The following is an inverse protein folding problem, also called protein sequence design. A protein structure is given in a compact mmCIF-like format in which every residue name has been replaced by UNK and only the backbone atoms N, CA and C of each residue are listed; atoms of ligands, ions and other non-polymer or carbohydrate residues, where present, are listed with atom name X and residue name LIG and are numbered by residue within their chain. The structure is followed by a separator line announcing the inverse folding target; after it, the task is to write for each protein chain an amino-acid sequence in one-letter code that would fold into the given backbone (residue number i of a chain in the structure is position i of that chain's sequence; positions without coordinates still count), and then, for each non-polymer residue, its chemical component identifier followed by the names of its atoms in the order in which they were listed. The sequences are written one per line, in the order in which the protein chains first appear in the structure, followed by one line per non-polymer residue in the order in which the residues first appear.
data_IF_906531780286
#
_entry.id   IF_906531780286
#
_cell.length_a   1.000
_cell.length_b   1.000
_cell.length_c   1.000
_cell.angle_alpha   90.00
_cell.angle_beta   90.00
_cell.angle_gamma   90.00
#
_symmetry.space_group_name_H-M   'P 1'
#
loop_
_entity.id
_entity.type
_entity.pdbx_description
1 polymer ?
#
# COMPACT_ATOMS: atom_id res chain seq x y z
N UNK A 1 42.95 42.06 -19.10
CA UNK A 1 41.73 43.09 -18.62
C UNK A 1 40.56 42.36 -19.46
N UNK A 2 39.49 40.54 -18.93
CA UNK A 2 38.75 40.28 -19.99
C UNK A 2 37.60 40.32 -19.40
N UNK A 3 36.98 41.76 -20.56
CA UNK A 3 35.77 42.45 -20.53
C UNK A 3 34.64 41.64 -20.33
N UNK A 4 34.25 40.69 -19.13
CA UNK A 4 32.76 40.61 -18.59
C UNK A 4 31.74 41.21 -19.86
N UNK A 5 30.98 40.08 -20.20
CA UNK A 5 29.59 40.12 -21.31
C UNK A 5 28.80 41.49 -20.39
N UNK A 6 28.51 42.79 -20.87
CA UNK A 6 27.63 43.69 -20.77
C UNK A 6 26.02 43.37 -20.55
N UNK A 7 25.29 43.44 -19.89
CA UNK A 7 23.76 43.00 -19.23
C UNK A 7 23.00 43.95 -19.25
N UNK A 8 23.28 45.02 -19.76
CA UNK A 8 22.53 46.42 -19.92
C UNK A 8 21.64 46.36 -21.26
N UNK A 9 21.55 45.11 -22.20
CA UNK A 9 21.05 45.87 -23.33
C UNK A 9 19.41 44.43 -23.96
N UNK A 10 18.99 44.17 -22.73
CA UNK A 10 17.66 43.44 -22.83
C UNK A 10 16.04 44.25 -22.96
N UNK A 11 15.72 44.72 -24.63
CA UNK A 11 14.35 45.61 -24.39
C UNK A 11 13.46 45.09 -23.92
N UNK A 12 12.90 46.06 -23.04
CA UNK A 12 11.10 45.86 -22.81
C UNK A 12 10.08 45.63 -23.61
N UNK A 13 9.35 44.47 -24.38
CA UNK A 13 8.14 45.05 -25.22
C UNK A 13 6.93 44.57 -24.56
N UNK A 14 6.50 46.12 -24.58
CA UNK A 14 4.84 46.22 -24.65
C UNK A 14 3.88 45.37 -24.17
N UNK A 15 2.97 46.23 -22.79
CA UNK A 15 1.81 46.23 -22.68
C UNK A 15 1.30 45.54 -23.81
N UNK A 16 0.37 44.09 -24.01
CA UNK A 16 -0.44 43.73 -24.70
C UNK A 16 -1.76 43.64 -23.98
N UNK A 17 -2.23 44.82 -24.06
CA UNK A 17 -4.04 45.45 -23.82
C UNK A 17 -4.49 44.12 -25.02
N UNK A 18 -4.85 42.92 -24.82
CA UNK A 18 -5.75 41.91 -25.42
C UNK A 18 -7.03 41.58 -24.78
N UNK A 19 -7.99 42.05 -24.49
CA UNK A 19 -9.64 41.50 -23.56
C UNK A 19 -9.57 40.37 -24.65
N UNK A 20 -9.78 39.26 -23.50
CA UNK A 20 -9.35 37.79 -22.99
C UNK A 20 -11.01 37.42 -23.48
N UNK A 21 -10.90 37.12 -24.64
CA UNK A 21 -12.59 36.35 -24.55
C UNK A 21 -12.48 34.88 -24.09
N UNK A 22 -13.77 34.65 -23.63
CA UNK A 22 -14.34 33.73 -22.33
C UNK A 22 -13.64 32.10 -23.41
N UNK A 23 -13.68 31.48 -23.23
CA UNK A 23 -13.30 30.03 -24.01
C UNK A 23 -14.34 29.28 -24.00
N UNK A 24 -15.12 28.89 -24.95
CA UNK A 24 -16.55 28.18 -25.88
C UNK A 24 -16.54 27.06 -24.41
N UNK A 25 -17.74 26.88 -24.63
CA UNK A 25 -18.50 26.20 -23.74
C UNK A 25 -18.43 24.63 -24.62
N UNK A 26 -18.33 23.69 -23.73
CA UNK A 26 -18.01 22.25 -24.53
C UNK A 26 -19.77 22.24 -24.24
N UNK A 27 -20.39 21.99 -25.59
CA UNK A 27 -21.79 21.44 -25.87
C UNK A 27 -21.70 19.90 -25.50
N UNK A 28 -22.15 19.21 -24.89
CA UNK A 28 -22.66 18.25 -24.22
C UNK A 28 -22.59 17.19 -25.87
N UNK A 29 -21.91 15.66 -26.07
CA UNK A 29 -21.63 15.30 -26.92
C UNK A 29 -23.39 14.64 -27.48
N UNK A 30 -23.37 14.93 -28.51
CA UNK A 30 -24.88 14.48 -29.11
C UNK A 30 -24.64 12.70 -29.49
N UNK A 31 -25.86 12.27 -28.77
CA UNK A 31 -25.85 10.42 -28.83
C UNK A 31 -25.54 9.96 -30.40
N UNK A 32 -24.72 9.26 -30.36
CA UNK A 32 -24.70 8.65 -31.66
C UNK A 32 -23.32 7.49 -31.49
N UNK A 33 -23.17 6.32 -31.85
CA UNK A 33 -22.39 5.39 -32.31
C UNK A 33 -21.41 5.11 -31.10
N UNK A 34 -22.26 3.84 -30.62
CA UNK A 34 -21.12 2.80 -29.38
C UNK A 34 -20.11 2.07 -30.70
N UNK A 35 -18.94 1.74 -30.82
CA UNK A 35 -18.65 0.76 -30.76
C UNK A 35 -17.50 0.01 -29.77
N UNK A 36 -17.93 -1.07 -29.62
CA UNK A 36 -17.25 -2.39 -28.96
C UNK A 36 -16.82 -1.95 -27.64
N UNK A 37 -18.13 -2.24 -26.81
CA UNK A 37 -17.93 -3.28 -25.81
C UNK A 37 -17.17 -3.84 -24.74
N UNK A 38 -16.55 -2.46 -24.11
CA UNK A 38 -15.69 -2.16 -22.86
C UNK A 38 -16.93 -1.83 -22.21
N UNK A 39 -17.96 -2.20 -21.33
CA UNK A 39 -18.42 -1.42 -20.44
C UNK A 39 -17.99 -0.93 -19.38
N UNK A 40 -18.02 0.79 -19.45
CA UNK A 40 -18.19 1.23 -18.23
C UNK A 40 -18.30 0.29 -17.11
N UNK A 41 -17.33 0.00 -16.49
CA UNK A 41 -17.56 -1.22 -14.69
C UNK A 41 -17.98 0.10 -14.26
N UNK A 42 -19.41 0.33 -14.00
CA UNK A 42 -20.14 1.17 -12.83
C UNK A 42 -19.84 0.14 -11.41
N UNK A 43 -18.74 -0.42 -11.66
CA UNK A 43 -18.50 -0.71 -9.83
C UNK A 43 -18.80 0.59 -9.03
N UNK A 44 -19.39 0.71 -7.60
CA UNK A 44 -19.28 1.64 -7.01
C UNK A 44 -17.92 1.38 -5.40
N UNK A 45 -16.96 2.10 -5.81
CA UNK A 45 -16.15 2.69 -5.36
C UNK A 45 -16.14 1.29 -3.71
N UNK A 46 -15.36 0.69 -3.75
CA UNK A 46 -14.95 -0.52 -2.34
C UNK A 46 -15.24 -1.96 -2.14
N UNK A 47 -15.14 -2.45 -3.78
CA UNK A 47 -15.18 -3.94 -3.63
C UNK A 47 -13.88 -4.35 -4.03
N UNK A 48 -13.57 -4.60 -2.60
CA UNK A 48 -12.33 -5.89 -2.37
C UNK A 48 -11.18 -6.35 -3.14
N UNK A 49 -10.29 -5.89 -3.20
CA UNK A 49 -8.88 -6.31 -3.21
C UNK A 49 -8.49 -7.17 -2.05
N UNK A 50 -7.96 -7.90 -2.21
CA UNK A 50 -7.44 -8.93 -1.06
C UNK A 50 -6.85 -8.57 0.25
N UNK A 51 -6.44 -9.37 1.18
CA UNK A 51 -5.73 -8.66 2.07
C UNK A 51 -3.99 -9.00 1.72
N UNK A 52 -3.69 -7.84 0.71
CA UNK A 52 -2.36 -6.88 0.85
C UNK A 52 -2.34 -6.80 2.26
N UNK A 53 -1.52 -6.31 2.97
CA UNK A 53 -1.14 -5.80 3.72
C UNK A 53 -0.42 -4.51 3.64
N UNK A 54 -1.44 -3.07 3.41
CA UNK A 54 -0.99 -2.00 3.14
C UNK A 54 0.30 -1.78 3.75
N UNK A 55 1.29 -1.82 2.88
CA UNK A 55 2.40 -1.57 3.07
C UNK A 55 2.76 0.30 3.65
N UNK A 56 2.91 0.43 5.22
CA UNK A 56 2.81 1.86 4.90
C UNK A 56 3.41 3.08 4.26
N UNK A 57 2.67 4.05 3.40
CA UNK A 57 3.39 4.90 2.81
C UNK A 57 4.66 5.69 3.16
N UNK A 58 5.42 5.48 1.95
CA UNK A 58 7.14 5.93 1.55
C UNK A 58 6.80 7.20 1.93
N UNK A 59 7.49 8.02 2.72
CA UNK A 59 7.49 9.23 3.05
C UNK A 59 8.03 9.72 2.03
N UNK A 60 7.38 10.39 0.75
CA UNK A 60 7.49 10.87 -0.14
C UNK A 60 7.92 12.55 0.54
N UNK A 61 9.14 12.82 0.21
CA UNK A 61 10.15 14.19 0.85
C UNK A 61 9.43 15.30 0.98
N UNK A 62 9.27 15.89 1.81
CA UNK A 62 8.28 16.85 2.50
C UNK A 62 8.74 18.43 2.00
N UNK A 63 8.29 18.35 0.52
CA UNK A 63 8.18 19.62 0.15
C UNK A 63 7.47 20.23 -1.42
N UNK A 64 5.85 19.81 -0.37
CA UNK A 64 5.12 20.63 -1.69
C UNK A 64 4.22 21.65 -0.74
N UNK A 65 4.23 22.41 -1.57
CA UNK A 65 3.69 23.97 -0.83
C UNK A 65 2.69 24.09 0.25
N UNK A 66 3.48 25.06 1.02
CA UNK A 66 2.58 25.82 2.42
C UNK A 66 1.80 26.39 1.52
N UNK A 67 0.02 26.00 1.39
CA UNK A 67 -0.76 26.48 1.13
C UNK A 67 -1.00 27.64 2.05
N UNK A 68 -1.42 28.75 1.40
CA UNK A 68 -1.10 30.04 2.16
C UNK A 68 -2.70 30.26 2.63
N UNK A 69 -2.83 29.48 3.96
CA UNK A 69 -4.03 30.20 4.82
C UNK A 69 -3.92 30.75 6.09
N UNK A 70 -4.10 32.33 5.20
CA UNK A 70 -3.97 33.35 5.58
C UNK A 70 -5.00 34.30 5.10
N UNK A 71 -5.78 35.73 5.10
CA UNK A 71 -7.05 36.12 4.64
C UNK A 71 -8.25 35.57 4.78
N UNK A 72 -9.04 35.02 5.59
CA UNK A 72 -10.18 35.25 6.19
C UNK A 72 -10.04 35.37 7.63
N UNK A 73 -10.06 36.67 8.19
CA UNK A 73 -10.91 36.78 9.21
C UNK A 73 -12.21 37.35 8.85
N UNK A 74 -12.94 35.81 9.10
CA UNK A 74 -14.46 35.75 9.12
C UNK A 74 -14.90 35.87 11.07
N UNK A 75 -15.37 36.73 11.14
CA UNK A 75 -15.66 36.42 12.84
C UNK A 75 -16.15 35.36 13.32
N UNK A 76 -15.78 35.43 14.70
CA UNK A 76 -16.83 34.59 15.60
C UNK A 76 -18.02 33.98 15.21
N UNK A 77 -18.21 33.20 14.46
CA UNK A 77 -19.63 32.45 14.54
C UNK A 77 -19.25 31.32 15.57
N UNK A 78 -19.67 31.37 16.31
CA UNK A 78 -20.56 30.02 17.08
C UNK A 78 -20.83 28.47 16.40
N UNK A 79 -19.84 28.46 15.26
CA UNK A 79 -20.40 27.67 14.72
C UNK A 79 -20.14 26.37 15.62
N UNK A 80 -20.96 25.21 16.18
CA UNK A 80 -20.69 24.46 16.77
C UNK A 80 -20.09 23.40 16.19
N UNK A 81 -18.67 23.48 16.23
CA UNK A 81 -17.87 22.29 15.82
C UNK A 81 -17.91 20.91 16.77
N UNK A 82 -18.09 20.33 15.98
CA UNK A 82 -18.11 18.87 16.45
C UNK A 82 -16.62 18.12 15.84
N UNK A 83 -15.77 17.53 16.71
CA UNK A 83 -14.49 16.96 16.62
C UNK A 83 -14.57 16.02 16.94
N UNK A 84 -14.24 14.92 15.70
CA UNK A 84 -14.23 13.46 15.44
C UNK A 84 -12.93 12.51 15.54
N UNK A 85 -12.76 11.05 16.12
CA UNK A 85 -11.34 11.15 16.14
C UNK A 85 -12.05 9.63 15.15
N UNK A 86 -10.76 9.37 14.13
CA UNK A 86 -11.02 7.76 13.57
C UNK A 86 -10.06 7.05 13.60
N UNK A 87 -9.85 6.19 14.46
CA UNK A 87 -8.83 5.24 14.41
C UNK A 87 -9.01 3.77 13.61
N UNK A 88 -9.18 3.48 12.37
CA UNK A 88 -9.11 2.78 11.37
C UNK A 88 -8.15 1.88 10.87
N UNK A 89 -8.74 0.54 11.22
CA UNK A 89 -7.78 -0.86 10.15
C UNK A 89 -9.01 -1.79 9.61
N UNK A 90 -8.06 -2.95 9.01
CA UNK A 90 -8.61 -3.68 7.67
C UNK A 90 -9.84 -3.35 8.00
N UNK A 91 -10.84 -4.47 9.32
CA UNK A 91 -12.02 -4.79 9.15
C UNK A 91 -12.63 -4.07 10.21
N UNK A 92 -12.52 -2.68 11.50
CA UNK A 92 -13.41 -1.83 11.89
C UNK A 92 -12.61 -0.29 11.97
N UNK A 93 -13.13 0.28 12.09
CA UNK A 93 -13.23 1.81 12.65
C UNK A 93 -13.78 2.31 13.77
N UNK A 94 -12.86 2.61 14.58
CA UNK A 94 -13.61 3.00 15.94
C UNK A 94 -13.61 4.61 15.87
N UNK A 95 -14.72 5.31 16.56
CA UNK A 95 -15.12 6.86 16.09
C UNK A 95 -15.18 7.22 17.36
N UNK A 96 -14.74 8.29 17.46
CA UNK A 96 -15.31 8.92 18.86
C UNK A 96 -15.57 10.48 18.38
N UNK A 97 -16.46 10.85 18.85
CA UNK A 97 -17.47 12.18 18.81
C UNK A 97 -17.35 13.29 20.04
N UNK A 98 -17.04 14.16 19.88
CA UNK A 98 -16.97 15.14 20.59
C UNK A 98 -17.49 16.61 20.45
N UNK A 99 -18.54 17.24 21.06
CA UNK A 99 -18.56 18.97 21.02
C UNK A 99 -17.44 20.00 21.21
N UNK A 100 -17.62 21.09 20.67
CA UNK A 100 -16.80 22.15 20.84
C UNK A 100 -16.05 21.98 22.19
N UNK A 101 -16.63 21.87 23.33
CA UNK A 101 -15.98 21.38 24.56
C UNK A 101 -14.96 20.70 25.07
N UNK A 102 -14.81 19.63 23.75
CA UNK A 102 -14.17 18.35 24.60
C UNK A 102 -15.53 16.78 24.71
N UNK A 103 -16.39 17.88 25.25
CA UNK A 103 -17.45 16.40 26.35
C UNK A 103 -18.21 15.54 24.73
N UNK A 104 -18.16 14.12 25.28
CA UNK A 104 -18.32 12.71 24.59
C UNK A 104 -19.33 13.08 24.35
N UNK A 105 -19.83 12.97 22.60
CA UNK A 105 -21.61 12.90 22.43
C UNK A 105 -21.75 11.25 22.01
N UNK A 106 -20.70 11.10 21.58
CA UNK A 106 -20.73 9.69 21.32
C UNK A 106 -19.52 8.92 20.97
N UNK A 107 -19.58 7.39 20.52
CA UNK A 107 -18.89 6.54 20.15
C UNK A 107 -19.23 5.66 19.94
N UNK A 108 -18.49 4.92 18.67
CA UNK A 108 -19.02 3.97 18.03
C UNK A 108 -18.03 3.21 16.97
N UNK A 109 -17.97 1.76 17.12
CA UNK A 109 -16.96 0.58 15.68
C UNK A 109 -18.10 0.58 14.85
N UNK A 110 -17.40 1.04 13.77
CA UNK A 110 -17.98 0.27 12.13
C UNK A 110 -16.80 -0.64 11.52
N UNK A 111 -18.05 -1.43 11.09
CA UNK A 111 -17.30 -2.42 9.76
C UNK A 111 -16.42 -1.82 8.65
N UNK A 112 -15.40 -2.13 8.24
CA UNK A 112 -14.76 -1.77 7.13
C UNK A 112 -15.76 -2.65 6.15
N UNK A 113 -15.84 -1.34 4.72
CA UNK A 113 -17.20 -1.79 3.97
C UNK A 113 -17.73 -0.25 3.67
N UNK A 114 -18.41 -0.59 2.20
CA UNK A 114 -19.07 0.82 1.94
C UNK A 114 -20.36 0.90 2.85
N UNK A 115 -21.26 -0.14 2.93
CA UNK A 115 -22.48 0.17 3.66
C UNK A 115 -21.76 0.59 5.66
N UNK A 116 -20.58 -0.07 5.93
CA UNK A 116 -20.33 0.62 7.28
C UNK A 116 -19.55 2.07 7.37
N UNK A 117 -18.99 2.36 6.12
CA UNK A 117 -18.59 3.90 5.90
C UNK A 117 -19.78 4.82 5.74
N UNK A 118 -20.89 4.34 5.13
CA UNK A 118 -22.30 5.14 5.11
C UNK A 118 -22.55 5.22 6.41
N UNK A 119 -22.90 4.24 6.81
CA UNK A 119 -23.15 4.13 8.22
C UNK A 119 -22.71 4.93 9.06
N UNK A 120 -21.33 5.02 9.42
CA UNK A 120 -20.40 5.92 9.97
C UNK A 120 -20.72 7.60 9.63
N UNK A 121 -20.49 7.46 8.40
CA UNK A 121 -20.89 9.11 7.96
C UNK A 121 -22.52 9.74 8.71
N UNK A 122 -23.10 8.68 8.43
CA UNK A 122 -25.13 8.89 8.64
C UNK A 122 -25.02 8.86 10.40
N UNK A 123 -24.19 8.55 11.30
CA UNK A 123 -24.01 8.42 12.63
C UNK A 123 -22.88 9.61 12.91
N UNK A 124 -22.29 10.45 12.36
CA UNK A 124 -21.45 11.27 12.75
C UNK A 124 -22.02 12.74 12.44
N UNK A 125 -23.69 12.38 11.35
CA UNK A 125 -24.31 13.50 11.17
C UNK A 125 -25.39 13.74 12.25
N UNK A 126 -26.14 12.47 12.32
CA UNK A 126 -27.63 12.15 13.19
C UNK A 126 -26.42 12.29 15.18
N UNK A 127 -25.52 11.94 15.43
CA UNK A 127 -24.91 12.06 16.58
C UNK A 127 -24.68 13.59 17.62
N UNK A 128 -23.96 13.99 16.02
CA UNK A 128 -23.55 15.63 15.97
C UNK A 128 -24.33 16.38 16.31
N UNK A 129 -25.53 15.82 15.45
CA UNK A 129 -27.21 17.22 14.84
C UNK A 129 -26.67 18.16 13.93
N UNK A 130 -25.03 17.64 13.47
CA UNK A 130 -24.82 19.09 12.07
C UNK A 130 -25.89 18.92 11.02
N UNK A 131 -26.04 20.36 10.82
CA UNK A 131 -27.19 20.18 9.41
C UNK A 131 -26.19 19.66 7.99
N UNK A 132 -24.82 20.27 8.54
CA UNK A 132 -23.81 20.24 7.02
C UNK A 132 -22.73 19.33 7.45
N UNK A 133 -22.01 18.70 7.02
CA UNK A 133 -20.76 17.85 7.18
C UNK A 133 -19.83 18.75 7.25
N UNK A 134 -19.53 19.44 6.91
CA UNK A 134 -18.39 20.87 6.99
C UNK A 134 -18.48 21.50 8.76
N UNK A 135 -19.50 21.24 9.37
CA UNK A 135 -19.73 21.27 10.37
C UNK A 135 -19.03 20.42 11.43
N UNK A 136 -18.36 19.28 11.22
CA UNK A 136 -18.07 18.20 11.63
C UNK A 136 -16.35 18.19 11.07
N UNK A 137 -15.56 18.26 12.43
CA UNK A 137 -13.57 18.47 12.34
C UNK A 137 -13.53 16.85 11.92
N UNK A 138 -13.02 15.95 11.60
CA UNK A 138 -12.36 14.57 11.81
C UNK A 138 -11.45 14.63 11.62
N UNK A 139 -10.48 14.01 12.50
CA UNK A 139 -9.54 13.44 12.46
C UNK A 139 -8.60 12.05 12.33
N UNK A 140 -7.73 12.45 11.42
CA UNK A 140 -6.96 10.86 10.89
C UNK A 140 -5.99 10.99 10.89
N UNK A 141 -4.88 9.74 11.29
CA UNK A 141 -3.29 9.51 10.70
C UNK A 141 -3.21 9.47 9.34
N UNK A 142 -3.63 8.78 8.57
CA UNK A 142 -3.26 8.35 6.98
C UNK A 142 -4.28 9.23 6.01
N UNK A 143 -3.87 9.82 5.41
CA UNK A 143 -4.49 10.98 4.48
C UNK A 143 -4.81 10.36 3.19
N UNK A 144 -4.97 9.14 2.94
CA UNK A 144 -5.67 8.48 2.01
C UNK A 144 -6.11 7.49 1.86
N UNK A 145 -7.38 6.93 1.25
CA UNK A 145 -8.26 5.86 1.33
C UNK A 145 -9.60 5.99 1.75
N UNK A 146 -9.71 4.49 1.29
CA UNK A 146 -11.96 4.78 1.22
C UNK A 146 -12.62 5.51 3.03
N UNK A 147 -12.01 5.32 3.45
CA UNK A 147 -12.31 6.53 5.09
C UNK A 147 -12.23 7.60 4.83
N UNK A 148 -11.19 8.23 4.21
CA UNK A 148 -10.59 9.80 3.91
C UNK A 148 -11.65 10.35 2.69
N UNK A 149 -11.83 9.41 1.67
CA UNK A 149 -12.55 9.69 0.45
C UNK A 149 -14.02 9.66 1.09
N UNK A 150 -15.00 8.73 1.68
CA UNK A 150 -16.12 8.98 2.10
C UNK A 150 -16.41 9.73 2.62
N UNK A 151 -15.69 10.36 3.62
CA UNK A 151 -15.76 11.69 4.37
C UNK A 151 -15.50 12.72 3.32
N UNK A 152 -14.87 12.91 3.34
CA UNK A 152 -14.57 14.23 1.97
C UNK A 152 -15.59 14.34 1.31
N UNK A 153 -16.25 12.81 0.47
CA UNK A 153 -17.39 13.33 -0.66
C UNK A 153 -18.81 13.55 0.46
N UNK A 154 -18.90 13.19 1.71
CA UNK A 154 -19.96 13.57 2.34
C UNK A 154 -19.66 14.83 2.93
N UNK A 155 -18.96 15.76 2.62
CA UNK A 155 -18.70 17.47 3.01
C UNK A 155 -18.07 17.37 4.34
N UNK A 156 -17.14 16.34 5.16
CA UNK A 156 -16.31 16.21 5.88
C UNK A 156 -15.37 17.21 6.14
N UNK A 157 -14.99 17.66 7.45
CA UNK A 157 -13.76 18.68 7.18
C UNK A 157 -12.83 17.49 7.56
N UNK A 158 -11.81 16.41 6.74
CA UNK A 158 -10.74 15.96 7.10
C UNK A 158 -9.51 16.30 7.29
N UNK A 159 -9.26 15.87 8.69
CA UNK A 159 -7.73 16.64 8.91
C UNK A 159 -6.58 15.23 9.59
N UNK A 160 -5.54 15.37 8.39
CA UNK A 160 -4.69 14.50 8.80
C UNK A 160 -3.07 15.53 9.54
N UNK A 161 -2.70 14.17 10.34
CA UNK A 161 -1.87 14.27 11.09
C UNK A 161 -0.84 13.11 11.21
N UNK A 162 0.36 13.85 11.13
CA UNK A 162 1.85 12.81 11.19
C UNK A 162 1.76 11.60 12.42
N UNK A 163 1.72 10.33 12.07
CA UNK A 163 1.78 9.64 12.76
C UNK A 163 2.79 9.60 14.26
N UNK A 164 3.87 9.95 13.80
CA UNK A 164 4.71 10.49 14.89
C UNK A 164 4.57 11.63 15.92
N UNK A 165 3.86 12.51 15.72
CA UNK A 165 2.95 13.40 16.47
C UNK A 165 1.91 13.03 16.91
N UNK A 166 1.23 12.00 16.46
CA UNK A 166 -0.58 11.39 16.91
C UNK A 166 0.51 10.80 18.27
N UNK A 167 1.59 9.82 18.07
CA UNK A 167 2.58 8.79 19.09
C UNK A 167 2.43 10.30 20.33
N UNK A 168 3.03 11.30 20.17
CA UNK A 168 3.50 11.84 20.84
C UNK A 168 1.87 12.84 22.04
N UNK A 169 0.72 13.00 21.12
CA UNK A 169 -0.51 13.43 21.94
C UNK A 169 -0.90 11.77 22.36
N UNK A 170 -1.00 10.30 22.32
CA UNK A 170 -1.02 9.59 22.74
C UNK A 170 -0.23 9.56 24.50
N UNK A 171 1.16 9.52 24.37
CA UNK A 171 1.76 10.08 25.21
C UNK A 171 1.31 10.85 26.39
N UNK A 172 0.52 11.70 26.02
CA UNK A 172 -0.47 13.11 27.05
C UNK A 172 -1.60 12.38 27.86
N UNK A 173 -1.98 11.50 27.16
CA UNK A 173 -3.46 10.76 27.84
C UNK A 173 -2.70 10.12 28.80
N UNK A 174 -1.74 9.17 28.48
CA UNK A 174 -1.62 7.79 28.84
C UNK A 174 -0.24 7.59 29.50
N UNK A 175 0.28 7.68 30.20
CA UNK A 175 1.86 6.68 30.00
C UNK A 175 2.19 5.50 30.12
N UNK A 176 0.99 4.95 30.46
CA UNK A 176 0.66 2.97 30.04
C UNK A 176 0.79 2.73 28.46
N UNK A 177 1.80 1.96 28.02
CA UNK A 177 1.67 1.76 26.55
C UNK A 177 0.46 0.51 26.24
N UNK A 178 -0.35 0.21 26.96
CA UNK A 178 -1.44 -0.66 26.36
C UNK A 178 -2.59 0.21 25.68
N UNK A 179 -2.31 -0.72 24.49
CA UNK A 179 -3.25 -0.14 22.94
C UNK A 179 -4.97 -0.14 23.45
N UNK A 180 -5.23 0.73 23.18
CA UNK A 180 -6.60 0.67 23.42
C UNK A 180 -7.28 2.07 22.42
N UNK A 181 -8.04 1.18 20.88
CA UNK A 181 -8.60 1.85 19.92
C UNK A 181 -9.65 2.80 19.93
N UNK A 182 -10.11 2.62 21.47
CA UNK A 182 -10.95 3.72 21.46
C UNK A 182 -10.60 5.05 21.99
N UNK A 183 -9.36 4.83 23.05
CA UNK A 183 -8.74 6.06 23.53
C UNK A 183 -7.71 6.59 22.65
N UNK A 184 -7.14 5.79 21.08
CA UNK A 184 -6.55 6.46 20.13
C UNK A 184 -7.90 7.28 19.50
N UNK A 185 -8.61 7.00 19.35
CA UNK A 185 -9.81 7.88 18.78
C UNK A 185 -10.22 9.00 19.37
N UNK A 186 -10.43 8.52 20.85
CA UNK A 186 -10.55 10.29 21.50
C UNK A 186 -9.04 11.02 21.21
N UNK A 187 -7.78 10.83 21.66
CA UNK A 187 -6.92 11.22 21.94
C UNK A 187 -6.33 11.97 20.26
N UNK A 188 -7.15 11.62 18.82
CA UNK A 188 -7.31 12.19 17.85
C UNK A 188 -8.55 13.40 17.62
N UNK A 189 -9.72 12.79 18.32
CA UNK A 189 -10.49 13.82 18.45
C UNK A 189 -9.98 15.42 19.11
N UNK A 190 -9.46 14.95 20.23
CA UNK A 190 -9.49 16.01 21.26
C UNK A 190 -7.88 16.94 20.44
N UNK A 191 -7.25 15.90 20.03
CA UNK A 191 -5.44 16.92 19.52
C UNK A 191 -6.17 18.11 18.63
N UNK A 192 -7.06 17.57 17.63
CA UNK A 192 -7.33 18.32 16.15
C UNK A 192 -8.11 19.41 17.22
N UNK A 193 -9.00 19.34 18.28
CA UNK A 193 -9.91 20.44 18.77
C UNK A 193 -8.61 21.22 19.84
N UNK A 194 -7.58 20.94 20.49
CA UNK A 194 -7.11 21.50 21.02
C UNK A 194 -5.52 22.33 20.14
N UNK A 195 -5.07 21.56 19.42
CA UNK A 195 -3.83 21.86 18.36
C UNK A 195 -4.17 21.60 17.09
N UNK A 196 -5.22 22.30 16.50
CA UNK A 196 -5.48 21.73 14.65
C UNK A 196 -4.40 22.65 13.97
N UNK A 197 -3.37 23.08 14.52
CA UNK A 197 -1.94 23.62 13.66
C UNK A 197 -1.00 22.51 13.45
N UNK A 198 -1.29 21.15 14.03
CA UNK A 198 -0.64 20.02 13.98
C UNK A 198 -1.00 19.24 12.93
N UNK A 199 -2.50 19.31 12.45
CA UNK A 199 -2.73 18.83 11.26
C UNK A 199 -3.39 19.81 9.98
N UNK A 200 -3.17 18.56 9.28
CA UNK A 200 -3.48 19.60 7.80
C UNK A 200 -4.99 19.20 7.09
N UNK A 201 -5.37 20.28 6.99
CA UNK A 201 -6.73 20.08 6.19
C UNK A 201 -6.79 19.21 4.74
N UNK A 202 -7.46 18.26 4.79
CA UNK A 202 -7.27 17.43 2.85
C UNK A 202 -8.22 18.35 2.65
N UNK A 203 -7.97 18.33 1.33
CA UNK A 203 -8.87 19.06 0.05
C UNK A 203 -8.71 17.70 -0.88
N UNK A 204 -10.17 17.91 -1.41
CA UNK A 204 -10.61 16.79 -2.68
C UNK A 204 -9.13 17.08 -3.62
N UNK A 205 -8.48 15.94 -4.21
CA UNK A 205 -7.40 16.04 -5.01
C UNK A 205 -7.95 16.18 -6.58
N UNK A 206 -7.17 16.38 -7.34
CA UNK A 206 -8.03 15.93 -8.55
C UNK A 206 -8.21 15.45 -9.11
N UNK A 207 -9.20 14.67 -9.98
CA UNK A 207 -9.45 13.37 -10.45
C UNK A 207 -8.69 13.06 -11.10
N UNK A 208 -7.88 13.28 -12.10
CA UNK A 208 -6.88 12.98 -12.86
C UNK A 208 -5.44 12.34 -11.69
N UNK A 209 -5.27 13.17 -10.92
CA UNK A 209 -3.99 12.77 -9.64
C UNK A 209 -4.33 11.95 -9.15
N UNK A 210 -5.92 11.31 -8.92
CA UNK A 210 -6.66 9.97 -7.84
C UNK A 210 -5.88 8.69 -8.91
N UNK A 211 -6.73 9.52 -10.07
CA UNK A 211 -6.64 8.10 -11.25
C UNK A 211 -5.19 7.89 -11.25
N UNK A 212 -4.34 8.75 -11.86
CA UNK A 212 -2.70 8.48 -12.02
C UNK A 212 -1.98 7.53 -10.26
N UNK A 213 -2.64 7.75 -9.12
CA UNK A 213 -2.21 7.53 -8.40
C UNK A 213 -2.85 6.08 -8.07
N UNK A 214 -3.72 5.74 -8.32
CA UNK A 214 -4.48 4.18 -8.37
C UNK A 214 -3.73 3.36 -9.75
N UNK A 215 -3.19 4.35 -10.70
CA UNK A 215 -2.67 3.37 -12.03
C UNK A 215 -1.14 3.26 -11.30
N UNK A 216 -0.24 3.78 -10.61
CA UNK A 216 0.37 3.63 -10.18
C UNK A 216 0.85 3.05 -9.12
N UNK A 217 -0.13 2.80 -8.46
CA UNK A 217 -0.27 1.37 -7.12
C UNK A 217 -0.46 0.23 -7.81
N UNK A 218 -1.30 0.00 -8.72
CA UNK A 218 -1.99 -1.05 -9.37
C UNK A 218 -0.74 -1.80 -10.47
N UNK A 219 -0.05 -0.62 -10.85
CA UNK A 219 1.59 -0.98 -11.71
C UNK A 219 2.74 -1.60 -11.07
N UNK A 220 2.54 -1.50 -9.65
CA UNK A 220 3.44 -1.50 -8.57
C UNK A 220 3.22 -3.30 -7.76
N UNK A 221 1.65 -3.15 -7.90
CA UNK A 221 1.43 -4.39 -7.25
C UNK A 221 1.54 -5.71 -8.53
N UNK A 222 1.16 -5.12 -9.81
CA UNK A 222 1.53 -6.23 -11.37
C UNK A 222 2.93 -6.37 -11.12
N UNK A 223 3.87 -4.85 -10.66
CA UNK A 223 4.94 -5.63 -11.01
C UNK A 223 5.90 -6.48 -9.94
N UNK A 224 5.37 -6.28 -8.46
CA UNK A 224 5.50 -7.52 -7.67
C UNK A 224 4.83 -8.63 -7.71
N UNK A 225 3.70 -9.01 -8.08
CA UNK A 225 3.16 -9.94 -8.72
C UNK A 225 3.83 -10.92 -9.59
N UNK A 226 4.66 -10.16 -11.17
CA UNK A 226 5.18 -10.57 -11.99
C UNK A 226 6.32 -10.95 -11.39
N UNK A 227 6.94 -10.55 -10.60
CA UNK A 227 8.54 -10.60 -9.76
C UNK A 227 8.61 -12.11 -9.13
N UNK A 228 7.22 -12.16 -8.40
CA UNK A 228 6.88 -13.59 -7.54
C UNK A 228 6.72 -14.57 -8.56
N UNK A 229 6.05 -14.32 -9.80
CA UNK A 229 5.76 -15.50 -10.51
C UNK A 229 6.96 -15.61 -11.07
N UNK A 230 7.90 -15.11 -11.90
CA UNK A 230 9.23 -15.22 -12.18
C UNK A 230 10.15 -15.88 -11.74
N UNK A 231 9.95 -15.37 -10.44
CA UNK A 231 10.90 -16.02 -9.18
C UNK A 231 10.19 -17.86 -9.09
N UNK A 232 9.17 -18.11 -9.34
CA UNK A 232 8.84 -19.46 -8.99
C UNK A 232 8.86 -20.32 -10.60
N UNK A 233 9.02 -19.43 -11.72
CA UNK A 233 9.02 -20.36 -12.81
C UNK A 233 10.50 -20.44 -12.71
N UNK A 234 11.55 -19.61 -12.28
CA UNK A 234 12.94 -19.87 -12.45
C UNK A 234 12.82 -21.54 -11.55
N UNK A 235 12.71 -21.70 -9.84
CA UNK A 235 12.59 -22.20 -9.15
C UNK A 235 12.18 -23.81 -9.89
N UNK A 236 10.92 -23.67 -10.79
CA UNK A 236 10.57 -24.74 -11.36
C UNK A 236 11.43 -25.59 -12.65
N UNK A 237 12.03 -24.08 -13.43
CA UNK A 237 12.54 -24.57 -14.38
C UNK A 237 14.64 -25.37 -13.90
N UNK A 238 14.44 -24.80 -12.97
CA UNK A 238 15.77 -24.88 -12.24
C UNK A 238 15.75 -26.54 -12.08
N UNK A 239 14.67 -27.12 -11.57
CA UNK A 239 14.63 -28.20 -11.35
C UNK A 239 14.99 -29.49 -12.80
N UNK A 240 13.58 -29.04 -13.32
CA UNK A 240 13.64 -30.20 -14.80
C UNK A 240 13.57 -29.43 -16.20
N UNK A 241 14.74 -28.37 -16.44
CA UNK A 241 14.84 -27.91 -17.62
C UNK A 241 15.65 -26.38 -17.46
N UNK A 242 16.61 -26.88 -16.90
CA UNK A 242 18.00 -25.85 -16.87
C UNK A 242 18.27 -24.98 -17.95
N UNK A 243 18.34 -25.78 -18.75
CA UNK A 243 18.76 -25.71 -19.90
C UNK A 243 17.94 -23.97 -21.27
N UNK A 244 16.83 -24.06 -20.45
CA UNK A 244 16.17 -22.76 -20.94
C UNK A 244 16.16 -21.65 -19.97
N UNK A 245 16.84 -21.60 -18.58
CA UNK A 245 17.55 -20.63 -18.11
C UNK A 245 18.66 -19.55 -18.73
N UNK A 246 19.25 -20.27 -19.45
CA UNK A 246 20.36 -19.78 -20.28
C UNK A 246 19.87 -18.87 -21.11
N UNK A 247 19.29 -19.20 -21.67
CA UNK A 247 18.40 -17.62 -22.95
C UNK A 247 18.15 -16.54 -22.49
N UNK A 248 17.30 -16.31 -21.22
CA UNK A 248 17.38 -15.02 -20.86
C UNK A 248 17.49 -15.22 -19.25
N UNK A 249 17.67 -13.85 -19.00
CA UNK A 249 17.67 -13.61 -17.82
C UNK A 249 16.29 -12.93 -16.84
N UNK A 250 14.85 -12.34 -17.80
CA UNK A 250 14.01 -12.30 -17.64
C UNK A 250 13.20 -13.14 -17.93
N UNK A 251 12.80 -14.06 -17.18
CA UNK A 251 11.52 -14.84 -17.22
C UNK A 251 10.37 -14.73 -17.88
N UNK A 252 10.13 -13.25 -17.52
CA UNK A 252 8.72 -13.10 -18.02
C UNK A 252 8.82 -12.03 -19.55
N UNK A 253 9.87 -12.45 -20.14
CA UNK A 253 9.93 -12.04 -21.28
C UNK A 253 8.74 -12.71 -22.35
N UNK A 254 7.81 -11.99 -23.22
CA UNK A 254 6.90 -12.66 -23.78
C UNK A 254 7.18 -13.74 -24.95
N UNK A 255 9.04 -13.15 -25.41
CA UNK A 255 9.31 -14.14 -26.17
C UNK A 255 9.49 -15.48 -25.89
N UNK A 256 10.28 -15.94 -24.58
CA UNK A 256 10.25 -16.66 -24.24
C UNK A 256 9.25 -18.01 -23.35
N UNK A 257 8.00 -17.22 -22.73
CA UNK A 257 6.65 -17.52 -22.60
C UNK A 257 5.94 -18.09 -23.85
N UNK A 258 6.45 -17.66 -24.90
CA UNK A 258 5.66 -18.47 -25.84
C UNK A 258 6.93 -19.33 -26.04
N UNK A 259 8.04 -19.74 -25.84
CA UNK A 259 8.72 -20.46 -26.54
C UNK A 259 8.57 -22.01 -25.60
N UNK A 260 7.96 -21.44 -24.19
CA UNK A 260 7.84 -22.57 -22.72
C UNK A 260 6.91 -23.06 -23.58
N UNK A 261 5.93 -21.97 -23.60
CA UNK A 261 4.48 -22.75 -23.91
C UNK A 261 4.43 -23.82 -25.67
N UNK A 262 5.43 -23.96 -26.71
CA UNK A 262 5.61 -24.36 -27.51
C UNK A 262 6.85 -25.16 -26.83
N UNK A 263 7.31 -25.36 -25.96
CA UNK A 263 8.29 -26.69 -25.65
C UNK A 263 8.54 -26.69 -24.21
N UNK A 264 7.29 -27.40 -23.24
CA UNK A 264 7.38 -27.21 -21.90
C UNK A 264 8.00 -28.11 -20.45
N UNK A 265 8.63 -29.05 -22.19
CA UNK A 265 9.57 -30.29 -21.66
C UNK A 265 11.14 -30.32 -22.62
N UNK A 266 11.71 -30.56 -21.77
CA UNK A 266 13.08 -31.39 -22.50
C UNK A 266 13.12 -32.01 -23.84
N UNK A 267 11.78 -32.82 -23.46
CA UNK A 267 11.43 -34.18 -24.74
C UNK A 267 10.87 -33.37 -26.14
N UNK A 268 9.81 -32.44 -25.28
CA UNK A 268 9.45 -31.65 -26.70
C UNK A 268 10.67 -30.45 -27.15
N UNK A 269 11.07 -29.72 -26.86
CA UNK A 269 12.52 -28.88 -27.00
C UNK A 269 13.52 -29.82 -27.88
N UNK A 270 13.61 -31.43 -28.05
CA UNK A 270 14.60 -32.08 -28.20
C UNK A 270 13.99 -32.62 -29.64
N UNK A 271 12.55 -32.47 -29.89
CA UNK A 271 11.79 -32.69 -31.32
C UNK A 271 11.13 -31.59 -32.06
N UNK A 272 11.42 -30.32 -31.73
CA UNK A 272 11.26 -28.99 -32.28
C UNK A 272 12.03 -28.59 -33.35
N UNK A 273 11.16 -28.52 -34.54
CA UNK A 273 12.17 -28.04 -35.81
C UNK A 273 12.55 -26.74 -35.54
N UNK A 274 13.79 -26.48 -35.74
CA UNK A 274 14.18 -25.45 -36.06
C UNK A 274 13.36 -24.20 -37.25
N UNK A 275 12.77 -24.35 -37.61
CA UNK A 275 11.79 -23.39 -38.88
C UNK A 275 10.63 -23.20 -37.56
N UNK A 276 10.08 -23.88 -36.62
CA UNK A 276 9.29 -23.20 -36.10
C UNK A 276 9.85 -22.39 -34.90
N UNK A 277 11.16 -22.30 -34.06
CA UNK A 277 11.81 -21.49 -33.64
C UNK A 277 12.44 -20.61 -34.18
N UNK A 278 12.76 -20.66 -35.71
CA UNK A 278 13.12 -19.09 -35.78
C UNK A 278 11.81 -18.45 -36.27
N UNK A 279 10.27 -19.20 -37.02
CA UNK A 279 9.19 -18.13 -37.16
C UNK A 279 9.08 -17.31 -35.32
N UNK A 280 9.33 -18.24 -34.35
CA UNK A 280 8.94 -17.89 -33.00
C UNK A 280 9.92 -16.27 -32.80
N UNK A 281 11.11 -16.79 -33.06
CA UNK A 281 12.14 -15.24 -32.94
C UNK A 281 11.72 -14.05 -33.90
N UNK A 282 11.56 -14.75 -35.06
CA UNK A 282 11.28 -13.54 -35.80
C UNK A 282 9.94 -13.07 -35.43
N UNK A 283 9.18 -13.40 -35.00
CA UNK A 283 7.47 -12.84 -34.85
C UNK A 283 8.08 -11.83 -33.52
N UNK A 284 8.85 -12.13 -32.59
CA UNK A 284 9.14 -11.26 -31.72
C UNK A 284 10.26 -10.89 -31.41
N UNK A 285 10.70 -10.61 -33.05
CA UNK A 285 12.02 -9.90 -33.30
C UNK A 285 13.29 -9.88 -32.64
N UNK A 286 13.68 -11.26 -32.03
CA UNK A 286 15.11 -11.46 -31.49
C UNK A 286 15.73 -11.82 -32.18
N UNK A 287 17.20 -11.17 -32.23
CA UNK A 287 18.10 -11.15 -33.02
C UNK A 287 19.67 -11.40 -32.73
N UNK A 288 19.76 -11.99 -31.45
CA UNK A 288 20.65 -12.63 -30.32
C UNK A 288 21.02 -14.13 -30.53
N UNK A 289 19.88 -14.67 -30.49
CA UNK A 289 19.74 -16.05 -30.87
C UNK A 289 19.31 -16.28 -32.40
N UNK A 290 20.29 -17.11 -33.29
CA UNK A 290 19.64 -18.06 -34.29
C UNK A 290 18.99 -19.27 -34.05
N UNK A 291 18.11 -19.99 -34.63
CA UNK A 291 17.63 -20.89 -34.53
C UNK A 291 18.07 -22.33 -34.46
N UNK A 292 18.98 -22.58 -35.21
CA UNK A 292 19.57 -23.69 -34.99
C UNK A 292 20.52 -23.53 -34.07
N UNK A 293 21.20 -22.84 -33.08
CA UNK A 293 21.89 -22.65 -31.89
C UNK A 293 20.75 -22.88 -30.73
N UNK A 294 19.63 -22.10 -31.08
CA UNK A 294 18.69 -22.19 -29.80
C UNK A 294 18.26 -23.43 -30.13
N UNK A 295 17.63 -23.99 -30.56
CA UNK A 295 17.27 -25.59 -31.22
C UNK A 295 17.89 -26.15 -29.80
N UNK A 296 19.00 -26.35 -30.31
CA UNK A 296 21.01 -27.33 -29.60
C UNK A 296 21.05 -26.85 -28.43
N UNK A 297 20.64 -25.77 -27.94
CA UNK A 297 20.81 -25.31 -26.69
C UNK A 297 19.57 -26.04 -25.48
N UNK A 298 18.01 -25.82 -25.96
CA UNK A 298 17.12 -26.06 -25.23
C UNK A 298 17.07 -27.33 -25.92
N UNK A 299 17.47 -28.25 -26.44
CA UNK A 299 17.41 -29.94 -26.65
C UNK A 299 18.54 -30.34 -26.15
N UNK A 300 18.00 -30.60 -24.09
CA UNK A 300 19.05 -31.23 -23.47
C UNK A 300 19.68 -32.42 -24.36
N UNK A 301 20.88 -33.06 -24.26
CA UNK A 301 21.72 -33.88 -24.87
C UNK A 301 20.71 -34.84 -24.30
N UNK A 302 19.65 -35.87 -25.15
CA UNK A 302 18.99 -36.88 -24.51
C UNK A 302 19.60 -37.90 -24.02
N UNK A 303 20.91 -37.91 -23.99
CA UNK A 303 21.89 -38.95 -24.67
C UNK A 303 23.26 -39.14 -22.78
N UNK A 304 22.99 -37.95 -21.90
CA UNK A 304 23.70 -38.01 -20.80
C UNK A 304 23.23 -39.05 -20.14
N UNK A 305 21.99 -39.10 -20.08
CA UNK A 305 20.80 -39.70 -18.73
C UNK A 305 20.35 -41.50 -19.31
N UNK A 306 20.48 -42.04 -20.75
CA UNK A 306 20.12 -43.18 -21.30
C UNK A 306 21.02 -44.10 -21.71
N UNK A 307 22.44 -43.67 -20.78
CA UNK A 307 23.55 -44.27 -21.11
C UNK A 307 23.98 -45.34 -19.74
N UNK A 308 23.54 -44.55 -18.53
CA UNK A 308 24.03 -45.16 -17.60
C UNK A 308 23.19 -45.94 -16.57
N UNK A 309 22.48 -46.57 -17.06
CA UNK A 309 21.44 -47.39 -16.48
C UNK A 309 20.85 -49.26 -17.10
N UNK A 310 21.35 -49.93 -18.28
CA UNK A 310 21.10 -50.52 -18.70
C UNK A 310 21.73 -51.94 -18.33
N UNK A 311 22.48 -51.86 -17.09
CA UNK A 311 22.97 -52.96 -16.12
C UNK A 311 21.85 -52.97 -15.38
N UNK A 312 20.79 -52.20 -15.06
CA UNK A 312 19.93 -53.08 -13.60
C UNK A 312 18.43 -53.39 -14.57
N UNK A 313 18.94 -54.54 -15.59
CA UNK A 313 18.16 -55.88 -15.96
C UNK A 313 18.95 -57.04 -15.08
N UNK A 314 18.27 -57.06 -13.82
CA UNK A 314 18.47 -57.82 -13.51
C UNK A 314 17.74 -58.40 -11.82
N UNK A 315 16.97 -57.57 -11.32
CA UNK A 315 16.44 -58.41 -10.08
C UNK A 315 15.16 -58.34 -9.84
N UNK A 316 14.44 -59.68 -9.02
CA UNK A 316 13.18 -59.46 -9.53
C UNK A 316 12.29 -58.95 -8.00
N UNK A 317 10.81 -58.61 -8.57
CA UNK A 317 10.36 -58.02 -7.66
C UNK A 317 10.16 -58.57 -6.50
N UNK A 318 10.41 -58.17 -5.40
CA UNK A 318 10.13 -57.83 -3.80
C UNK A 318 10.24 -56.50 -3.10
N UNK A 319 8.69 -56.45 -3.41
CA UNK A 319 8.02 -55.26 -2.75
C UNK A 319 8.16 -55.22 -0.99
N UNK A 320 9.62 -55.15 -0.68
CA UNK A 320 9.82 -54.98 0.58
C UNK A 320 9.06 -53.73 1.80
N UNK A 321 7.99 -53.89 1.78
CA UNK A 321 6.83 -52.93 2.72
C UNK A 321 7.73 -51.54 3.72
N UNK A 322 8.15 -50.35 2.77
CA UNK A 322 8.64 -49.42 3.37
C UNK A 322 7.41 -49.61 4.42
N UNK A 323 8.83 -49.39 5.83
CA UNK A 323 8.03 -49.07 7.25
C UNK A 323 7.40 -47.59 7.41
N UNK A 324 6.55 -47.27 7.70
CA UNK A 324 6.00 -45.88 7.82
C UNK A 324 6.81 -45.28 9.21
N UNK A 325 7.76 -44.10 9.34
CA UNK A 325 8.17 -43.55 10.48
C UNK A 325 6.61 -43.40 11.14
N UNK A 326 7.44 -43.53 12.46
CA UNK A 326 6.21 -43.39 13.55
C UNK A 326 5.30 -42.30 14.10
N UNK A 327 4.24 -41.84 13.91
CA UNK A 327 3.60 -40.64 14.23
C UNK A 327 3.69 -40.06 15.52
N UNK A 328 4.65 -38.77 15.70
CA UNK A 328 4.74 -38.30 16.60
C UNK A 328 3.29 -38.05 17.39
N UNK A 329 2.88 -37.98 18.63
CA UNK A 329 1.92 -37.91 19.03
C UNK A 329 1.78 -36.36 19.22
N UNK A 330 0.73 -35.63 19.12
CA UNK A 330 0.68 -33.92 19.42
C UNK A 330 0.86 -33.72 20.84
N UNK A 331 1.81 -32.73 21.47
CA UNK A 331 2.22 -32.48 22.44
C UNK A 331 0.84 -31.27 22.67
N UNK A 332 -0.06 -31.69 23.85
CA UNK A 332 -0.91 -31.03 24.46
C UNK A 332 0.21 -30.07 25.38
N UNK A 333 -0.49 -28.89 24.62
CA UNK A 333 -0.21 -27.71 25.53
C UNK A 333 -1.12 -27.08 27.01
N UNK A 334 -0.23 -28.07 27.47
CA UNK A 334 -0.95 -27.82 29.02
C UNK A 334 -0.02 -26.35 29.44
N UNK A 335 -1.05 -25.59 30.07
CA UNK A 335 -0.46 -24.32 30.36
C UNK A 335 0.21 -24.42 32.18
N UNK A 336 1.09 -24.42 32.11
CA UNK A 336 1.57 -24.35 33.52
C UNK A 336 2.66 -22.94 34.15
N UNK A 337 1.65 -22.17 34.80
CA UNK A 337 1.52 -21.06 35.82
C UNK A 337 2.99 -21.18 36.11
N UNK A 338 4.06 -21.32 35.93
CA UNK A 338 5.63 -20.88 36.70
C UNK A 338 5.93 -19.64 37.34
N UNK A 339 5.84 -19.52 38.74
CA UNK A 339 5.71 -17.59 38.92
C UNK A 339 7.18 -17.60 38.72
N UNK A 340 7.41 -16.43 38.68
CA UNK A 340 8.63 -15.52 38.26
C UNK A 340 8.77 -15.42 39.81
N UNK A 341 10.52 -15.28 40.53
CA UNK A 341 10.74 -15.18 41.78
C UNK A 341 10.68 -13.77 42.19
N UNK A 342 9.88 -13.70 43.00
CA UNK A 342 9.62 -12.19 43.86
C UNK A 342 11.28 -11.44 44.18
N UNK A 343 11.95 -10.60 43.89
CA UNK A 343 12.67 -10.22 44.03
C UNK A 343 12.45 -8.90 44.73
N UNK A 344 13.32 -9.35 46.28
CA UNK A 344 12.91 -9.01 47.44
C UNK A 344 14.25 -7.24 47.21
N UNK A 345 13.37 -5.98 47.80
CA UNK A 345 13.80 -4.54 48.04
C UNK A 345 15.60 -4.05 48.58
N UNK A 346 16.27 -4.28 47.59
CA UNK A 346 17.63 -3.64 48.12
C UNK A 346 17.36 -2.70 49.37
N UNK A 347 17.44 -2.61 50.75
CA UNK A 347 17.40 -1.97 52.15
C UNK A 347 18.54 -0.90 52.16
N UNK A 348 18.47 0.47 51.47
CA UNK A 348 19.05 1.70 51.86
C UNK A 348 19.54 1.50 53.41
N UNK A 349 20.78 1.46 53.46
CA UNK A 349 21.87 1.65 54.93
C UNK A 349 21.76 3.08 54.74
N UNK A 350 20.61 4.31 56.07
CA UNK A 350 21.56 5.28 56.22
C UNK A 350 22.29 4.99 56.89
N UNK A 351 23.66 5.51 56.82
CA UNK A 351 24.24 6.01 57.95
C UNK A 351 24.94 7.36 57.91
N UNK A 352 24.97 8.60 58.75
CA UNK A 352 25.06 8.39 59.86
C UNK A 352 26.12 9.68 60.20
N UNK A 353 25.17 10.83 60.76
CA UNK A 353 26.29 12.21 60.59
C UNK A 353 27.25 12.01 61.53
N UNK A 354 28.59 12.74 60.68
CA UNK A 354 29.23 13.33 61.35
C UNK A 354 29.60 14.98 61.24
N UNK A 355 28.92 15.84 62.26
CA UNK A 355 29.33 17.26 62.16
C UNK A 355 30.80 17.25 63.04
N UNK A 356 31.63 18.38 62.84
CA UNK A 356 32.46 18.25 63.31
C UNK A 356 32.71 19.62 63.11
N UNK A 357 32.67 20.56 63.75
CA UNK A 357 33.05 22.16 63.66
C UNK A 357 34.15 21.92 64.48
N UNK A 358 34.95 22.80 63.93
CA UNK A 358 36.66 22.71 64.13
C UNK A 358 37.15 24.29 64.26
N UNK A 359 36.83 25.06 65.63
CA UNK A 359 37.51 26.14 65.80
C UNK A 359 37.86 27.52 64.89
#
# INVERSE_FOLDING_TARGET
MGDGPNWRSLPEPSRFVGSDPSPPVPRAPGGDTCPVGLAVIDAPWGVRAGPVLFRAPVQGSAKIAVARMLERGEGMTDQRHCYAGVDWASESHHVFLTDGDGRKIGERVFRHGGEGLAEMAAWLMATSGAVEGDEIQVAIEVPHGPVVETLIERGFKVNAINPKQMDRFRDRFTMAGAKDDSRDAEVMASALRTDPRCFRLLAVSDPVVIELREWSRIAEDLSAERNRLTNRMREQLWRYFPALLELENDLGAEWLLDLWDTVPTPDKAARIREATIAKLLKRHRIRRFDAPPCARYIAPAAAQGRRRNDRIRQRPRHYAHCPHPPRQPAAQTGASSAGWPDRQPHRNRAGGAGAEEAA
#
